data_IF_711091075421
#
_entry.id   IF_711091075421
#
_cell.length_a   1.000
_cell.length_b   1.000
_cell.length_c   1.000
_cell.angle_alpha   90.00
_cell.angle_beta   90.00
_cell.angle_gamma   90.00
#
_symmetry.space_group_name_H-M   'P 1'
#
loop_
_entity.id
_entity.type
_entity.pdbx_description
1 polymer ?
#
# COMPACT_ATOMS: atom_id res chain seq x y z
N UNK A 1 2.86 4.74 -5.24
CA UNK A 1 1.77 5.81 -5.64
C UNK A 1 0.40 6.24 -4.71
N UNK A 2 0.53 7.54 -4.36
CA UNK A 2 -0.45 8.07 -3.46
C UNK A 2 -1.71 7.61 -4.18
N UNK A 3 -2.75 6.98 -3.37
CA UNK A 3 -3.95 6.76 -4.37
C UNK A 3 -4.96 8.24 -3.58
N UNK A 4 -6.11 8.32 -4.66
CA UNK A 4 -7.13 9.16 -4.00
C UNK A 4 -8.04 7.98 -4.00
N UNK A 5 -8.53 7.30 -2.93
CA UNK A 5 -9.85 6.47 -2.38
C UNK A 5 -11.09 6.97 -2.26
N UNK A 6 -11.16 8.12 -2.93
CA UNK A 6 -12.49 8.44 -3.38
C UNK A 6 -12.79 8.16 -4.62
N UNK A 7 -11.92 7.90 -5.82
CA UNK A 7 -11.61 8.01 -6.77
C UNK A 7 -11.61 5.89 -7.13
N UNK A 8 -11.90 5.86 -8.49
CA UNK A 8 -11.91 5.17 -8.97
C UNK A 8 -10.08 4.41 -9.13
N UNK A 9 -9.43 3.26 -8.26
CA UNK A 9 -7.94 2.89 -8.12
C UNK A 9 -7.75 2.02 -9.18
N UNK A 10 -8.66 1.34 -9.92
CA UNK A 10 -7.81 0.87 -10.90
C UNK A 10 -7.44 1.95 -12.05
N UNK A 11 -8.05 2.67 -12.27
CA UNK A 11 -7.88 3.69 -13.23
C UNK A 11 -6.61 4.36 -12.91
N UNK A 12 -6.44 5.18 -11.57
CA UNK A 12 -5.60 5.94 -11.14
C UNK A 12 -4.09 4.98 -11.55
N UNK A 13 -4.19 3.77 -11.44
CA UNK A 13 -3.05 2.66 -11.71
C UNK A 13 -2.42 2.45 -13.25
N UNK A 14 -3.78 2.45 -13.87
CA UNK A 14 -4.03 2.43 -15.33
C UNK A 14 -3.19 3.80 -15.64
N UNK A 15 -3.52 4.56 -15.52
CA UNK A 15 -3.00 5.88 -15.66
C UNK A 15 -1.84 6.39 -15.63
N UNK A 16 -1.09 5.80 -14.44
CA UNK A 16 -0.03 5.94 -14.20
C UNK A 16 0.90 5.08 -15.20
N UNK A 17 0.47 3.65 -15.03
CA UNK A 17 1.10 2.60 -16.00
C UNK A 17 1.54 2.98 -17.39
N UNK A 18 0.37 3.57 -17.90
CA UNK A 18 0.35 4.44 -19.06
C UNK A 18 1.37 4.94 -19.64
N UNK A 19 1.20 6.26 -18.76
CA UNK A 19 2.15 7.18 -18.73
C UNK A 19 3.44 6.83 -18.67
N UNK A 20 3.99 6.12 -17.37
CA UNK A 20 5.28 5.57 -17.65
C UNK A 20 5.89 4.79 -18.74
N UNK A 21 4.73 4.02 -18.98
CA UNK A 21 5.24 3.25 -20.98
C UNK A 21 5.60 4.01 -21.84
N UNK A 22 4.50 5.20 -22.00
CA UNK A 22 4.75 6.08 -23.03
C UNK A 22 5.45 6.86 -23.20
N UNK A 23 6.32 7.13 -21.63
CA UNK A 23 7.91 7.92 -21.73
C UNK A 23 8.77 6.93 -21.15
N UNK A 24 8.69 5.92 -22.16
CA UNK A 24 9.55 4.67 -21.80
C UNK A 24 10.19 4.17 -21.09
N UNK A 25 9.70 4.11 -19.68
CA UNK A 25 9.92 3.51 -18.55
C UNK A 25 9.01 1.97 -18.66
N UNK A 26 9.93 1.16 -18.21
CA UNK A 26 9.48 -0.13 -17.84
C UNK A 26 9.40 -0.20 -16.37
N UNK A 27 8.09 -0.11 -15.83
CA UNK A 27 8.19 -0.63 -14.14
C UNK A 27 7.76 -1.99 -13.83
N UNK A 28 8.48 -2.11 -13.03
CA UNK A 28 8.22 -3.71 -12.67
C UNK A 28 7.46 -4.26 -11.02
N UNK A 29 7.70 -2.53 -10.50
CA UNK A 29 6.89 -2.60 -9.43
C UNK A 29 6.27 -1.72 -8.91
N UNK A 30 5.26 -1.81 -8.32
CA UNK A 30 4.68 -0.04 -7.97
C UNK A 30 4.11 -0.21 -6.25
N UNK A 31 4.82 0.41 -5.26
CA UNK A 31 3.69 0.49 -3.93
C UNK A 31 2.51 1.39 -3.58
N UNK A 32 1.52 0.57 -3.46
CA UNK A 32 0.82 1.41 -3.34
C UNK A 32 0.54 2.27 -1.45
N UNK A 33 0.24 3.29 -1.39
CA UNK A 33 0.78 3.89 -0.42
C UNK A 33 -1.11 3.88 0.44
N UNK A 34 -0.93 2.98 1.20
CA UNK A 34 -2.51 3.07 2.22
C UNK A 34 -1.48 3.69 3.28
N UNK A 35 -2.17 5.01 3.80
CA UNK A 35 -1.40 5.87 5.13
C UNK A 35 -2.13 6.51 5.01
N UNK A 36 -2.21 7.34 6.04
CA UNK A 36 -3.30 9.02 6.54
C UNK A 36 -4.63 8.80 6.64
N UNK A 37 -5.09 7.98 7.79
CA UNK A 37 -6.76 7.22 7.58
C UNK A 37 -8.12 8.26 7.68
N UNK A 38 -7.55 9.51 7.58
CA UNK A 38 -8.25 10.84 7.42
C UNK A 38 -8.20 11.05 5.84
N UNK A 39 -7.71 10.44 5.14
CA UNK A 39 -8.09 10.84 3.36
C UNK A 39 -8.44 9.53 2.97
N UNK A 40 -8.97 8.49 3.81
CA UNK A 40 -9.74 7.61 3.85
C UNK A 40 -11.03 7.70 3.73
N UNK A 41 -12.38 6.91 3.58
CA UNK A 41 -13.41 6.80 3.74
C UNK A 41 -13.74 6.12 4.82
N UNK A 42 -14.67 6.74 6.03
CA UNK A 42 -14.85 5.52 6.95
C UNK A 42 -15.71 4.25 7.20
N UNK A 43 -15.23 3.51 6.22
CA UNK A 43 -16.34 2.06 5.53
C UNK A 43 -14.75 1.78 4.99
N UNK A 44 -14.47 0.63 6.19
CA UNK A 44 -13.17 -0.57 5.97
C UNK A 44 -13.69 -1.44 4.56
N UNK A 45 -15.06 -2.00 4.43
CA UNK A 45 -15.14 -2.44 3.38
C UNK A 45 -14.61 -1.90 1.96
N UNK A 46 -15.42 -0.87 1.98
CA UNK A 46 -15.01 -0.32 0.57
C UNK A 46 -13.72 0.29 0.08
N UNK A 47 -12.62 -0.03 1.13
CA UNK A 47 -11.43 0.45 1.44
C UNK A 47 -10.46 -0.60 0.53
N UNK A 48 -11.28 -1.78 1.44
CA UNK A 48 -10.82 -3.64 0.67
C UNK A 48 -11.02 -3.44 -0.48
N UNK A 49 -12.02 -3.60 -0.78
CA UNK A 49 -12.64 -3.20 -2.04
C UNK A 49 -12.00 -2.37 -3.46
N UNK A 50 -11.69 -1.26 -2.66
CA UNK A 50 -10.41 -0.14 -3.95
C UNK A 50 -9.20 -0.38 -3.99
N UNK A 51 -8.68 -1.18 -3.05
CA UNK A 51 -7.21 -1.91 -2.47
C UNK A 51 -7.44 -3.10 -3.88
N UNK A 52 -8.39 -4.22 -3.77
CA UNK A 52 -8.68 -5.27 -4.44
C UNK A 52 -8.53 -5.21 -5.67
N UNK A 53 -9.20 -3.77 -6.21
CA UNK A 53 -9.31 -3.56 -7.63
C UNK A 53 -7.90 -3.36 -8.29
N UNK A 54 -6.94 -2.61 -7.22
CA UNK A 54 -6.18 -2.09 -7.68
C UNK A 54 -5.35 -2.95 -8.33
N UNK A 55 -5.03 -4.05 -7.23
CA UNK A 55 -4.17 -5.40 -7.06
C UNK A 55 -4.35 -6.40 -8.39
N UNK A 56 -5.78 -5.70 -8.51
CA UNK A 56 -6.10 -6.38 -10.07
C UNK A 56 -5.73 -6.19 -11.13
N UNK A 57 -6.08 -4.86 -11.20
CA UNK A 57 -5.26 -3.75 -12.58
C UNK A 57 -3.97 -4.36 -12.43
N UNK A 58 -2.86 -3.96 -11.59
CA UNK A 58 -2.22 -4.51 -11.32
C UNK A 58 -1.46 -5.63 -12.61
N UNK A 59 -1.78 -6.55 -11.90
CA UNK A 59 -1.43 -8.19 -12.35
C UNK A 59 -1.86 -7.89 -13.74
N UNK A 60 -3.07 -7.52 -14.22
CA UNK A 60 -3.32 -7.46 -15.66
C UNK A 60 -1.94 -6.86 -16.08
N UNK A 61 -1.37 -5.54 -15.82
CA UNK A 61 -0.31 -5.14 -16.37
C UNK A 61 0.83 -5.62 -16.30
N UNK A 62 0.90 -6.67 -15.40
CA UNK A 62 2.52 -7.48 -15.32
C UNK A 62 2.86 -6.94 -14.51
N UNK A 63 2.70 -5.69 -13.35
CA UNK A 63 3.19 -5.33 -11.84
C UNK A 63 3.05 -6.10 -10.95
N UNK A 64 4.15 -6.18 -10.46
CA UNK A 64 4.08 -6.15 -8.65
C UNK A 64 3.59 -5.46 -7.73
N UNK A 65 2.67 -5.68 -7.40
CA UNK A 65 2.04 -4.39 -6.37
C UNK A 65 2.82 -4.79 -4.58
N UNK A 66 3.06 -3.98 -4.09
CA UNK A 66 3.26 -4.30 -2.99
C UNK A 66 2.50 -2.86 -1.92
N UNK A 67 2.39 -2.94 -0.77
CA UNK A 67 1.58 -1.72 0.47
C UNK A 67 3.12 -1.14 1.24
N UNK A 68 2.63 0.17 0.89
CA UNK A 68 3.26 0.85 2.01
C UNK A 68 2.56 1.42 3.22
N UNK A 69 2.24 0.80 4.00
CA UNK A 69 1.83 1.04 5.54
C UNK A 69 2.51 0.72 6.98
N UNK A 70 1.79 1.08 8.22
CA UNK A 70 1.65 0.67 9.49
C UNK A 70 0.72 -0.34 9.65
N UNK A 71 0.87 -0.79 11.29
CA UNK A 71 -0.10 -1.54 11.95
C UNK A 71 -1.23 -0.78 11.58
N UNK A 72 -1.18 0.71 12.18
CA UNK A 72 -2.08 1.67 13.02
C UNK A 72 -2.92 1.72 11.76
N UNK A 73 -2.30 2.60 10.68
CA UNK A 73 -2.94 2.97 9.29
C UNK A 73 -3.62 1.61 8.92
N UNK A 74 -2.84 0.53 8.94
CA UNK A 74 -3.53 -0.31 8.45
C UNK A 74 -5.26 -0.78 9.08
N UNK A 75 -4.65 -0.99 10.45
CA UNK A 75 -6.11 -1.09 11.24
C UNK A 75 -7.02 -0.40 10.86
N UNK A 76 -7.03 0.51 11.19
CA UNK A 76 -8.45 1.99 10.39
C UNK A 76 -8.40 2.11 9.25
N UNK A 77 -7.92 1.79 8.26
CA UNK A 77 -8.29 2.06 6.99
C UNK A 77 -9.23 0.80 6.03
N UNK A 78 -8.63 -0.37 6.65
CA UNK A 78 -8.88 -1.73 6.38
C UNK A 78 -9.61 -2.84 7.53
N UNK A 79 -9.96 -2.16 8.56
CA UNK A 79 -10.29 -2.91 9.77
C UNK A 79 -9.46 -4.32 10.19
N UNK A 80 -8.48 -4.11 9.70
CA UNK A 80 -6.82 -4.60 10.03
C UNK A 80 -7.37 -6.27 9.15
N UNK A 81 -8.02 -6.41 7.78
CA UNK A 81 -8.19 -7.39 6.72
C UNK A 81 -7.21 -8.03 7.13
N UNK A 82 -7.37 -9.24 6.81
CA UNK A 82 -6.12 -10.42 6.59
C UNK A 82 -5.98 -11.19 5.66
N UNK A 83 -7.18 -10.84 4.62
CA UNK A 83 -7.71 -12.21 3.31
C UNK A 83 -7.37 -11.27 1.93
N UNK A 84 -6.06 -10.59 1.97
CA UNK A 84 -5.56 -10.03 0.91
C UNK A 84 -4.33 -10.85 -0.11
N UNK A 85 -4.60 -12.12 -0.22
CA UNK A 85 -3.80 -13.41 -0.93
C UNK A 85 -3.09 -13.05 -2.13
N UNK A 86 -3.20 -11.94 -2.79
CA UNK A 86 -2.02 -11.71 -3.97
C UNK A 86 -1.12 -10.81 -3.19
N UNK A 87 -1.27 -9.38 -2.08
CA UNK A 87 -0.21 -9.17 -1.82
C UNK A 87 0.61 -9.32 -0.69
N UNK A 88 1.87 -9.75 -1.42
CA UNK A 88 2.97 -10.63 -0.65
C UNK A 88 3.86 -9.22 -0.05
N UNK A 89 4.14 -8.46 -1.03
CA UNK A 89 5.02 -7.23 -0.38
C UNK A 89 4.98 -6.01 0.65
N UNK A 90 5.26 -5.89 1.80
CA UNK A 90 5.09 -4.83 2.44
C UNK A 90 6.37 -4.37 2.89
N UNK A 91 6.06 -2.46 2.71
CA UNK A 91 7.00 -1.85 2.65
C UNK A 91 6.80 -1.33 4.21
N UNK A 92 7.53 -1.52 5.56
CA UNK A 92 6.92 -0.97 6.09
C UNK A 92 7.34 -0.02 6.84
N UNK A 93 6.39 1.30 7.07
CA UNK A 93 7.12 1.80 7.95
C UNK A 93 6.46 2.18 9.25
N UNK A 94 7.59 2.90 9.59
CA UNK A 94 7.83 3.13 11.53
C UNK A 94 8.26 4.42 12.15
N UNK A 95 7.36 5.32 13.08
CA UNK A 95 8.27 6.66 13.06
C UNK A 95 7.62 6.77 14.79
N UNK A 96 8.60 6.33 15.39
CA UNK A 96 8.15 6.42 17.27
C UNK A 96 8.23 7.30 17.46
N UNK A 97 8.52 8.22 17.51
CA UNK A 97 8.37 9.99 17.62
C UNK A 97 7.88 11.05 16.29
N UNK A 98 7.42 12.07 16.71
CA UNK A 98 7.57 12.95 15.71
C UNK A 98 8.77 14.18 15.39
N UNK A 99 9.95 14.16 13.96
CA UNK A 99 10.46 14.93 14.02
C UNK A 99 11.29 14.08 12.87
N UNK A 100 12.27 14.94 12.58
CA UNK A 100 13.31 14.56 11.14
C UNK A 100 14.16 13.16 11.80
N UNK A 101 14.41 13.41 13.08
CA UNK A 101 15.46 12.73 14.06
C UNK A 101 14.76 11.33 14.24
N UNK A 102 13.54 11.14 14.60
CA UNK A 102 12.26 9.69 14.86
C UNK A 102 12.45 8.51 14.39
N UNK A 103 13.50 8.57 12.93
CA UNK A 103 13.40 7.17 12.26
C UNK A 103 13.83 6.55 13.11
N UNK A 104 13.28 5.10 12.88
CA UNK A 104 13.39 4.06 13.62
C UNK A 104 14.97 3.32 13.39
N UNK A 105 15.71 2.70 13.87
CA UNK A 105 17.02 1.49 13.23
C UNK A 105 16.26 0.94 11.68
N UNK A 106 17.05 0.93 10.66
CA UNK A 106 16.74 0.35 9.49
C UNK A 106 16.40 -1.25 9.46
N UNK A 107 16.06 -1.31 10.90
CA UNK A 107 16.12 -3.19 11.11
C UNK A 107 14.68 -3.85 11.58
N UNK A 108 13.85 -4.64 11.72
CA UNK A 108 12.37 -5.04 12.02
C UNK A 108 12.38 -5.32 13.34
N UNK A 109 12.92 -4.71 14.02
CA UNK A 109 12.79 -5.37 15.72
C UNK A 109 11.49 -5.22 16.28
N UNK A 110 11.22 -4.43 15.43
CA UNK A 110 9.60 -3.40 16.13
C UNK A 110 8.33 -4.00 14.96
N UNK A 111 9.03 -4.50 14.33
CA UNK A 111 7.91 -5.54 13.42
C UNK A 111 6.57 -6.27 14.13
N UNK A 112 5.48 -5.99 14.17
CA UNK A 112 4.72 -6.97 14.67
C UNK A 112 3.91 -7.74 13.63
N UNK A 113 3.46 -9.09 13.47
CA UNK A 113 2.69 -9.52 12.45
C UNK A 113 0.89 -8.77 12.00
N UNK A 114 0.88 -8.17 11.16
CA UNK A 114 -0.43 -7.28 10.87
C UNK A 114 -1.00 -7.56 9.40
N UNK A 115 -2.31 -7.63 9.50
CA UNK A 115 -3.30 -8.07 7.85
C UNK A 115 -2.58 -9.78 7.58
N UNK A 116 -2.57 -8.96 6.19
CA UNK A 116 -1.70 -10.51 5.29
C UNK A 116 0.00 -10.93 6.00
N UNK A 117 1.00 -9.90 6.09
CA UNK A 117 2.14 -9.83 6.10
C UNK A 117 2.44 -10.50 7.67
N UNK A 118 3.57 -11.83 7.74
CA UNK A 118 3.93 -12.46 8.27
C UNK A 118 5.84 -11.65 8.50
N UNK A 119 6.16 -10.84 7.37
CA UNK A 119 7.35 -10.34 7.19
C UNK A 119 6.86 -9.16 6.18
N UNK A 120 7.97 -8.30 6.67
CA UNK A 120 8.12 -6.98 5.75
C UNK A 120 9.19 -7.08 4.47
N UNK A 121 8.91 -6.69 3.57
CA UNK A 121 9.97 -6.52 2.34
C UNK A 121 10.93 -5.48 2.46
N UNK A 122 10.57 -4.64 2.92
CA UNK A 122 11.09 -2.90 3.01
C UNK A 122 10.73 -1.96 4.76
N UNK A 123 11.82 -1.13 4.92
CA UNK A 123 11.20 -0.13 5.49
C UNK A 123 12.22 0.92 4.91
#
# INVERSE_FOLDING_TARGET
MTPDPLQEGSQQLENLCRTLQRCGFNVRSIWLQITSPINWPDTPRKNVEFIDRVIAKASEFGIALGIYTNHYDWKQITGGNISMDKVRMLWYWSVPQVGPDAEDHPNFDNFRQFGPWKTPAAK
#
